data_IF_556142104351
#
_entry.id   IF_556142104351
#
_cell.length_a   1.000
_cell.length_b   1.000
_cell.length_c   1.000
_cell.angle_alpha   90.00
_cell.angle_beta   90.00
_cell.angle_gamma   90.00
#
_symmetry.space_group_name_H-M   'P 1'
#
loop_
_entity.id
_entity.type
_entity.pdbx_description
1 polymer ?
#
# COMPACT_ATOMS: atom_id res chain seq x y z
N UNK A 1 -16.98 12.39 9.64
CA UNK A 1 -16.59 12.84 8.16
C UNK A 1 -15.25 11.76 7.99
N UNK A 2 -15.28 11.51 7.05
CA UNK A 2 -13.92 10.93 6.13
C UNK A 2 -12.89 11.89 6.26
N UNK A 3 -11.76 11.04 6.79
CA UNK A 3 -10.20 11.87 6.50
C UNK A 3 -9.90 12.03 5.16
N UNK A 4 -9.71 13.66 4.69
CA UNK A 4 -8.98 13.79 3.45
C UNK A 4 -7.14 13.39 3.46
N UNK A 5 -6.92 13.27 2.19
CA UNK A 5 -5.85 12.81 2.20
C UNK A 5 -4.96 14.54 2.97
N UNK A 6 -5.44 15.44 2.76
CA UNK A 6 -4.85 16.94 3.66
C UNK A 6 -4.83 16.79 4.30
N UNK A 7 -6.39 16.27 5.29
CA UNK A 7 -6.63 16.07 6.77
C UNK A 7 -5.34 14.85 7.28
N UNK A 8 -5.78 14.22 6.60
CA UNK A 8 -4.21 13.22 7.54
C UNK A 8 -2.59 13.79 7.09
N UNK A 9 -2.02 14.47 6.24
CA UNK A 9 -1.21 15.11 6.06
C UNK A 9 -1.13 15.53 7.01
N UNK A 10 -1.88 16.83 7.92
CA UNK A 10 -1.81 17.66 8.59
C UNK A 10 -1.50 16.80 10.13
N UNK A 11 -1.64 15.77 10.23
CA UNK A 11 -1.12 14.79 11.33
C UNK A 11 -0.48 13.59 11.65
N UNK A 12 0.12 13.73 10.54
CA UNK A 12 1.39 13.28 10.74
C UNK A 12 2.73 13.77 10.81
N UNK A 13 3.39 13.12 12.28
CA UNK A 13 4.42 13.75 12.74
C UNK A 13 6.08 13.41 13.13
N UNK A 14 5.44 12.27 13.05
CA UNK A 14 6.74 10.97 12.75
C UNK A 14 7.39 10.73 11.53
N UNK A 15 8.74 10.57 11.32
CA UNK A 15 9.44 9.99 10.69
C UNK A 15 8.61 8.91 9.82
N UNK A 16 8.28 7.60 10.42
CA UNK A 16 7.57 6.81 10.30
C UNK A 16 6.17 6.88 9.69
N UNK A 17 5.67 8.01 10.24
CA UNK A 17 4.27 8.32 9.51
C UNK A 17 4.50 9.00 8.23
N UNK A 18 5.45 9.82 8.54
CA UNK A 18 5.87 10.44 7.16
C UNK A 18 6.09 9.54 5.43
N UNK A 19 6.64 8.65 6.18
CA UNK A 19 7.26 7.82 5.13
C UNK A 19 6.54 7.06 4.76
N UNK A 20 5.31 6.54 5.78
CA UNK A 20 3.92 5.61 5.63
C UNK A 20 2.83 6.29 4.28
N UNK A 21 2.89 7.42 4.73
CA UNK A 21 2.26 8.69 3.64
C UNK A 21 2.64 8.76 2.52
N UNK A 22 3.80 8.81 2.33
CA UNK A 22 4.33 9.02 1.24
C UNK A 22 4.08 7.80 0.48
N UNK A 23 4.38 6.62 1.06
CA UNK A 23 4.20 4.91 0.04
C UNK A 23 2.94 4.49 -0.09
N UNK A 24 2.30 4.33 1.16
CA UNK A 24 0.84 4.75 1.00
C UNK A 24 -0.45 5.22 1.23
N UNK A 25 -0.12 6.99 1.08
CA UNK A 25 -1.13 7.77 1.64
C UNK A 25 -2.35 7.93 0.71
N UNK A 26 -1.91 7.77 -0.76
CA UNK A 26 -2.82 8.08 -1.67
C UNK A 26 -4.42 6.85 -1.34
N UNK A 27 -4.51 6.28 -0.73
CA UNK A 27 -5.88 5.61 -0.16
C UNK A 27 -6.75 6.72 -0.16
N UNK A 28 -6.61 7.90 0.68
CA UNK A 28 -6.98 8.54 1.67
C UNK A 28 -7.51 9.61 0.61
N UNK A 29 -7.27 9.81 -0.97
CA UNK A 29 -8.05 10.23 -1.89
C UNK A 29 -9.04 9.46 -2.40
N UNK A 30 -9.70 8.50 -1.71
CA UNK A 30 -10.66 7.57 -2.34
C UNK A 30 -12.10 8.28 -2.08
N UNK A 31 -13.09 7.74 -2.88
CA UNK A 31 -14.58 7.82 -2.80
C UNK A 31 -14.98 6.96 -1.61
N UNK A 32 -14.44 5.83 -1.66
CA UNK A 32 -14.92 4.49 -0.34
C UNK A 32 -14.62 5.16 0.65
N UNK A 33 -14.43 4.66 1.98
CA UNK A 33 -14.09 4.55 3.10
C UNK A 33 -13.14 4.32 3.22
N UNK A 34 -12.06 5.38 3.49
CA UNK A 34 -10.54 5.41 3.82
C UNK A 34 -10.39 4.78 4.63
N UNK A 35 -9.35 4.56 5.49
CA UNK A 35 -9.07 3.63 6.89
C UNK A 35 -8.96 5.40 7.75
N UNK A 36 -8.84 5.00 9.12
CA UNK A 36 -8.62 6.15 10.01
C UNK A 36 -7.56 6.49 10.40
N UNK A 37 -6.56 5.89 10.05
CA UNK A 37 -5.32 6.58 10.09
C UNK A 37 -4.41 6.41 8.88
N UNK A 38 -3.24 6.65 9.01
CA UNK A 38 -1.90 6.10 8.47
C UNK A 38 -1.75 4.53 8.57
N UNK A 39 -1.81 3.92 9.89
CA UNK A 39 -1.15 3.13 10.54
C UNK A 39 -2.13 2.32 11.51
N UNK A 40 -3.08 1.45 11.38
CA UNK A 40 -3.44 0.47 12.38
C UNK A 40 -2.46 -0.57 13.15
N UNK A 41 -2.87 0.07 14.78
CA UNK A 41 -1.87 -0.47 15.50
C UNK A 41 -1.71 -2.08 16.38
N UNK A 42 -2.87 -2.44 15.61
CA UNK A 42 -3.30 -3.61 16.17
C UNK A 42 -4.42 -4.44 15.36
N UNK A 43 -4.66 -5.81 15.37
CA UNK A 43 -5.78 -6.36 15.24
C UNK A 43 -7.20 -6.11 15.30
N UNK A 44 -7.49 -5.70 16.39
CA UNK A 44 -8.55 -5.11 16.81
C UNK A 44 -8.94 -4.16 16.06
N UNK A 45 -8.39 -3.46 15.77
CA UNK A 45 -8.56 -1.77 15.22
C UNK A 45 -8.63 -2.13 13.64
N UNK A 46 -8.21 -3.01 12.86
CA UNK A 46 -8.66 -3.38 11.15
C UNK A 46 -9.88 -4.44 11.41
N UNK A 47 -10.36 -5.45 12.35
CA UNK A 47 -11.41 -5.58 12.04
C UNK A 47 -12.51 -4.39 12.55
N UNK A 48 -12.58 -4.26 13.68
CA UNK A 48 -13.23 -2.82 13.78
C UNK A 48 -13.39 -2.03 12.82
N UNK A 49 -12.09 -1.32 11.93
CA UNK A 49 -12.72 -0.74 10.78
C UNK A 49 -13.48 -1.84 9.74
N UNK A 50 -12.95 -3.18 9.38
CA UNK A 50 -13.53 -4.09 8.25
C UNK A 50 -14.99 -4.20 8.82
N UNK A 51 -15.42 -4.28 9.82
CA UNK A 51 -16.58 -4.73 10.13
C UNK A 51 -17.76 -3.54 10.40
N UNK A 52 -16.96 -1.90 10.19
CA UNK A 52 -18.16 -1.48 9.72
C UNK A 52 -18.12 -0.62 8.74
N UNK A 53 -17.57 -2.20 7.12
CA UNK A 53 -17.27 -1.44 6.21
C UNK A 53 -19.15 -1.91 5.44
N UNK A 54 -19.56 -1.37 4.52
CA UNK A 54 -20.01 -2.36 3.36
C UNK A 54 -19.60 -3.03 2.41
N UNK A 55 -19.53 -4.42 2.30
CA UNK A 55 -18.66 -5.49 1.95
C UNK A 55 -19.30 -5.99 0.62
N UNK A 56 -18.77 -6.49 -0.50
CA UNK A 56 -18.83 -7.77 -1.13
C UNK A 56 -17.69 -8.18 -1.51
N UNK A 57 -18.26 -9.24 -2.62
CA UNK A 57 -17.47 -10.50 -2.59
C UNK A 57 -17.87 -10.89 -4.26
N UNK A 58 -17.32 -10.96 -4.88
CA UNK A 58 -16.70 -11.86 -6.24
C UNK A 58 -15.75 -12.66 -7.27
N UNK A 59 -15.71 -13.24 -7.59
CA UNK A 59 -14.90 -14.11 -8.12
C UNK A 59 -14.24 -13.47 -9.61
N UNK A 60 -12.61 -13.32 -9.11
CA UNK A 60 -12.03 -12.78 -10.18
C UNK A 60 -11.25 -13.84 -11.01
N UNK A 61 -11.38 -14.47 -11.81
CA UNK A 61 -10.42 -16.02 -12.21
C UNK A 61 -10.89 -16.70 -11.25
N UNK A 62 -10.18 -17.65 -10.75
CA UNK A 62 -9.74 -18.53 -10.20
C UNK A 62 -10.45 -18.25 -8.64
N UNK A 63 -10.34 -17.24 -8.12
CA UNK A 63 -10.42 -16.36 -6.80
C UNK A 63 -11.32 -15.15 -6.07
N UNK A 64 -12.36 -16.28 -5.39
CA UNK A 64 -13.36 -15.15 -4.86
C UNK A 64 -12.48 -14.17 -3.69
N UNK A 65 -13.12 -12.79 -4.45
CA UNK A 65 -12.37 -11.48 -3.62
C UNK A 65 -13.29 -10.80 -3.13
N UNK A 66 -13.34 -10.19 -1.69
CA UNK A 66 -13.75 -9.30 -0.93
C UNK A 66 -13.38 -8.41 -0.79
N UNK A 67 -14.00 -6.91 -1.29
CA UNK A 67 -13.80 -5.59 -0.96
C UNK A 67 -14.91 -4.75 -0.81
N UNK A 68 -14.49 -3.20 -0.33
CA UNK A 68 -15.83 -2.24 -0.65
C UNK A 68 -16.56 -2.41 -1.28
N UNK A 69 -18.10 -2.38 -1.13
CA UNK A 69 -19.17 -2.70 -2.12
C UNK A 69 -18.54 -1.43 -3.55
N UNK A 70 -18.50 -0.74 -3.26
CA UNK A 70 -18.48 1.09 -3.98
C UNK A 70 -17.38 0.12 -5.22
N UNK A 71 -16.10 -0.73 -4.11
CA UNK A 71 -14.73 -0.29 -5.04
C UNK A 71 -14.86 -2.06 -5.98
N UNK A 72 -15.43 -3.21 -5.30
CA UNK A 72 -15.75 -4.34 -6.02
C UNK A 72 -16.76 -4.11 -7.32
N UNK A 73 -17.83 -2.55 -6.90
CA UNK A 73 -18.87 -2.86 -8.06
C UNK A 73 -17.90 -2.08 -9.40
N UNK A 74 -16.97 -1.33 -9.01
CA UNK A 74 -16.03 -0.71 -10.25
C UNK A 74 -15.26 -1.37 -10.67
N UNK A 75 -14.44 -2.57 -10.05
CA UNK A 75 -13.80 -3.59 -10.52
C UNK A 75 -14.62 -4.79 -10.87
N UNK A 76 -16.15 -4.94 -10.88
CA UNK A 76 -16.50 -5.79 -12.03
C UNK A 76 -17.00 -5.21 -12.63
N UNK A 77 -17.62 -3.61 -13.25
CA UNK A 77 -17.81 -2.96 -14.56
C UNK A 77 -16.21 -3.02 -15.36
N UNK A 78 -15.22 -3.01 -14.22
CA UNK A 78 -13.39 -3.05 -15.57
C UNK A 78 -13.86 -3.92 -15.86
N UNK A 79 -14.04 -5.19 -15.26
CA UNK A 79 -13.49 -6.62 -15.85
C UNK A 79 -14.67 -7.43 -16.84
N UNK A 80 -16.17 -6.78 -16.49
CA UNK A 80 -16.47 -6.74 -18.18
C UNK A 80 -16.39 -5.99 -18.94
N UNK A 81 -15.87 -4.45 -19.14
CA UNK A 81 -15.49 -4.02 -19.53
C UNK A 81 -14.24 -4.40 -20.76
N UNK A 82 -13.29 -5.39 -20.24
CA UNK A 82 -12.21 -6.03 -20.47
C UNK A 82 -12.62 -7.19 -21.57
N UNK A 83 -13.64 -7.61 -20.48
CA UNK A 83 -14.47 -9.02 -21.04
C UNK A 83 -14.62 -8.76 -22.69
N UNK A 84 -15.69 -7.89 -22.95
CA UNK A 84 -15.68 -7.40 -23.73
C UNK A 84 -15.34 -6.80 -25.06
N UNK A 85 -13.56 -6.47 -24.50
CA UNK A 85 -12.91 -6.14 -25.42
C UNK A 85 -11.71 -7.38 -25.85
N UNK A 86 -12.62 -8.52 -25.35
CA UNK A 86 -11.51 -10.18 -25.13
C UNK A 86 -10.35 -10.38 -24.30
N UNK A 87 -10.73 -9.36 -23.42
CA UNK A 87 -9.01 -9.64 -22.54
C UNK A 87 -9.78 -9.75 -20.84
N UNK A 88 -8.68 -9.98 -20.16
CA UNK A 88 -9.52 -10.25 -18.58
C UNK A 88 -9.16 -9.60 -17.40
N UNK A 89 -9.57 -9.02 -16.59
CA UNK A 89 -8.65 -8.37 -15.52
C UNK A 89 -9.37 -10.31 -14.18
N UNK A 90 -8.01 -10.80 -13.62
CA UNK A 90 -8.26 -11.33 -12.80
C UNK A 90 -7.61 -11.29 -11.39
N UNK A 91 -7.56 -11.86 -10.17
CA UNK A 91 -7.05 -12.01 -8.95
C UNK A 91 -5.74 -12.76 -9.30
N UNK A 92 -4.18 -11.92 -8.90
CA UNK A 92 -3.19 -12.23 -8.89
C UNK A 92 -3.09 -13.77 -7.88
N UNK A 93 -3.68 -13.81 -6.80
CA UNK A 93 -3.95 -14.88 -6.05
C UNK A 93 -5.16 -14.58 -5.45
N UNK A 94 -5.50 -15.51 -3.92
CA UNK A 94 -6.26 -15.67 -3.12
C UNK A 94 -6.16 -14.34 -1.82
N UNK A 95 -5.34 -13.90 -2.23
CA UNK A 95 -5.08 -12.69 -0.84
C UNK A 95 -4.22 -10.97 -1.81
N UNK A 96 -5.61 -11.16 -2.85
CA UNK A 96 -5.41 -10.17 -4.01
C UNK A 96 -6.47 -9.04 -3.49
N UNK A 97 -7.04 -9.08 -2.61
CA UNK A 97 -8.35 -8.75 -2.15
C UNK A 97 -7.58 -7.55 -0.77
N UNK A 98 -8.76 -7.62 -0.11
CA UNK A 98 -8.74 -7.76 1.57
C UNK A 98 -7.73 -8.64 2.19
N UNK A 99 -6.77 -8.25 3.17
CA UNK A 99 -6.05 -8.93 4.32
C UNK A 99 -6.26 -8.70 5.42
N UNK A 100 -5.69 -9.89 6.44
CA UNK A 100 -5.74 -9.37 7.82
C UNK A 100 -4.92 -8.81 8.08
N UNK A 101 -4.46 -8.16 9.18
CA UNK A 101 -3.55 -7.53 10.36
C UNK A 101 -2.21 -8.51 10.73
N UNK A 102 -2.45 -9.55 10.82
CA UNK A 102 -1.28 -11.02 10.92
C UNK A 102 -0.97 -11.23 9.62
N UNK A 103 -1.66 -11.42 8.77
CA UNK A 103 -1.44 -11.37 7.16
C UNK A 103 0.54 -10.26 7.20
N UNK A 104 -0.39 -8.96 7.68
CA UNK A 104 0.75 -7.54 7.27
C UNK A 104 2.11 -7.93 8.04
N UNK A 105 2.05 -8.61 9.55
CA UNK A 105 2.81 -9.27 10.20
C UNK A 105 3.78 -9.77 9.66
N UNK A 106 3.01 -11.19 9.54
CA UNK A 106 3.74 -12.65 9.42
C UNK A 106 4.65 -11.77 7.89
N UNK A 107 4.61 -11.19 6.56
CA UNK A 107 5.18 -10.73 5.74
C UNK A 107 6.48 -9.74 6.05
N UNK A 108 6.17 -9.07 6.94
CA UNK A 108 7.15 -8.06 7.93
C UNK A 108 8.16 -8.94 8.42
N UNK A 109 7.76 -9.47 9.33
CA UNK A 109 8.61 -10.40 10.21
C UNK A 109 9.53 -11.15 9.57
N UNK A 110 9.61 -11.57 8.62
CA UNK A 110 10.56 -12.03 7.54
C UNK A 110 11.31 -11.68 6.70
N UNK A 111 11.04 -10.19 6.68
CA UNK A 111 11.98 -9.74 5.90
C UNK A 111 13.16 -8.68 6.95
N UNK A 112 12.46 -8.68 8.39
CA UNK A 112 12.80 -7.66 9.24
C UNK A 112 14.06 -8.83 9.68
N UNK A 113 13.85 -10.42 9.90
CA UNK A 113 14.44 -11.51 10.65
C UNK A 113 15.21 -11.52 9.80
N UNK A 114 15.46 -11.70 7.92
CA UNK A 114 16.58 -11.64 7.33
C UNK A 114 17.97 -10.79 7.40
N UNK A 115 16.92 -9.44 7.53
CA UNK A 115 17.91 -8.22 7.83
C UNK A 115 18.77 -7.94 8.77
N UNK A 116 18.20 -8.37 10.27
CA UNK A 116 18.92 -8.11 11.15
C UNK A 116 19.74 -9.59 11.22
N UNK A 117 19.74 -10.84 10.61
CA UNK A 117 20.49 -11.76 10.57
C UNK A 117 21.69 -11.29 9.56
N UNK A 118 21.27 -10.36 8.06
CA UNK A 118 22.71 -10.44 7.57
C UNK A 118 23.36 -9.00 8.05
N UNK A 119 22.52 -7.75 8.80
CA UNK A 119 23.45 -6.92 9.29
C UNK A 119 24.28 -7.06 10.70
N UNK A 120 23.86 -8.17 10.96
CA UNK A 120 24.64 -8.89 12.72
C UNK A 120 25.71 -9.56 11.63
N UNK A 121 25.61 -10.43 11.26
CA UNK A 121 26.12 -11.01 10.33
C UNK A 121 27.45 -10.29 9.46
N UNK A 122 27.47 -9.08 9.41
CA UNK A 122 28.35 -8.16 8.72
C UNK A 122 28.87 -7.06 10.16
N UNK A 123 28.40 -7.46 11.70
CA UNK A 123 28.97 -6.80 12.68
C UNK A 123 28.15 -5.42 12.65
N UNK A 124 27.22 -4.92 11.64
CA UNK A 124 26.80 -3.39 11.92
C UNK A 124 25.45 -3.27 12.73
N UNK A 125 25.17 -4.56 13.13
CA UNK A 125 24.24 -4.39 14.29
C UNK A 125 24.67 -5.24 15.55
N UNK A 126 24.71 -5.22 16.59
CA UNK A 126 24.85 -6.18 17.46
C UNK A 126 23.92 -7.13 17.71
N UNK A 127 24.31 -8.61 18.48
CA UNK A 127 23.44 -9.43 18.94
C UNK A 127 21.72 -8.69 19.68
N UNK A 128 22.45 -8.06 20.69
CA UNK A 128 21.87 -7.56 21.82
C UNK A 128 20.67 -6.60 21.16
N UNK A 129 20.88 -5.51 20.33
CA UNK A 129 20.52 -4.98 19.06
C UNK A 129 19.51 -5.30 18.67
N UNK A 130 19.52 -6.75 17.39
CA UNK A 130 18.92 -7.17 16.96
C UNK A 130 17.71 -8.15 17.49
N UNK A 131 17.45 -8.39 18.90
CA UNK A 131 17.42 -9.45 20.15
C UNK A 131 16.49 -8.18 19.68
N UNK A 132 16.12 -7.00 20.54
CA UNK A 132 15.63 -5.97 21.55
C UNK A 132 14.91 -5.43 19.93
N UNK A 133 14.97 -5.53 18.53
CA UNK A 133 14.19 -4.92 17.96
C UNK A 133 13.16 -6.46 17.53
N UNK A 134 13.76 -7.55 17.66
CA UNK A 134 12.68 -8.59 17.90
C UNK A 134 11.45 -8.77 18.71
N UNK A 135 12.29 -7.78 19.69
CA UNK A 135 10.83 -7.88 20.93
C UNK A 135 10.05 -6.73 20.83
N UNK A 136 10.20 -6.07 20.31
CA UNK A 136 9.44 -4.85 20.07
C UNK A 136 7.77 -5.29 19.47
N UNK A 137 6.67 -4.15 20.01
CA UNK A 137 5.68 -4.38 19.34
C UNK A 137 5.61 -4.31 17.33
N UNK A 138 4.89 -4.79 16.58
CA UNK A 138 4.67 -4.29 15.42
C UNK A 138 4.84 -2.45 15.19
N UNK A 139 4.01 -1.91 15.86
CA UNK A 139 4.52 -0.32 15.25
C UNK A 139 5.44 0.24 15.62
N UNK A 140 6.06 -0.12 17.04
CA UNK A 140 7.40 -0.27 17.63
C UNK A 140 8.83 -0.82 16.60
N UNK A 141 8.79 -1.70 15.95
CA UNK A 141 9.22 -2.36 15.23
C UNK A 141 9.38 -1.62 13.64
N UNK A 142 8.50 -1.19 13.34
CA UNK A 142 8.69 -0.33 11.91
C UNK A 142 9.01 0.75 12.11
N UNK A 143 8.79 2.01 12.99
CA UNK A 143 9.67 3.04 13.69
C UNK A 143 11.26 2.42 13.62
N UNK A 144 11.56 1.82 14.45
CA UNK A 144 12.92 1.26 14.76
C UNK A 144 13.66 1.01 13.32
N UNK A 145 12.88 -0.40 12.80
CA UNK A 145 13.37 -0.72 10.73
C UNK A 145 13.33 0.59 10.35
N UNK A 146 13.09 1.15 10.14
CA UNK A 146 12.55 2.89 8.85
C UNK A 146 13.66 3.94 10.01
N UNK A 147 13.58 3.76 11.13
CA UNK A 147 14.82 4.85 11.80
C UNK A 147 16.29 3.88 10.79
N UNK A 148 16.76 2.95 11.29
CA UNK A 148 18.27 2.23 10.84
C UNK A 148 17.92 2.31 9.71
N UNK A 149 17.40 2.48 8.89
CA UNK A 149 17.54 2.70 7.37
C UNK A 149 17.61 4.24 7.03
N UNK A 150 17.48 5.04 7.93
CA UNK A 150 17.43 6.50 8.18
C UNK A 150 18.71 7.03 8.23
N UNK A 151 19.54 6.41 9.59
CA UNK A 151 19.97 7.12 10.32
C UNK A 151 21.50 6.24 10.28
N UNK A 152 20.98 5.03 9.65
CA UNK A 152 22.47 4.21 9.86
C UNK A 152 22.55 3.08 8.38
N UNK A 153 21.66 3.93 7.27
CA UNK A 153 21.88 3.04 6.10
C UNK A 153 21.61 1.57 5.88
N UNK A 154 20.63 1.24 7.25
CA UNK A 154 21.10 -0.09 7.03
C UNK A 154 19.47 -0.86 6.04
N UNK A 155 19.57 -1.33 5.21
CA UNK A 155 18.47 -1.44 4.00
C UNK A 155 18.06 -3.22 4.60
N UNK A 156 16.46 -3.12 4.82
CA UNK A 156 15.63 -4.31 5.00
C UNK A 156 14.44 -5.02 3.95
N UNK A 157 15.14 -4.08 2.51
CA UNK A 157 14.28 -4.89 1.49
C UNK A 157 14.59 -6.25 0.84
N UNK A 158 14.58 -6.63 0.72
CA UNK A 158 15.03 -8.23 -0.14
C UNK A 158 16.45 -8.36 -0.37
N UNK A 159 17.50 -7.34 -1.01
CA UNK A 159 18.43 -7.39 -1.18
C UNK A 159 19.29 -6.51 -0.28
N UNK A 160 18.71 -5.87 0.45
CA UNK A 160 19.33 -5.31 1.91
C UNK A 160 19.73 -3.83 0.87
N UNK A 161 19.59 -3.39 -0.31
CA UNK A 161 20.10 -1.97 -0.74
C UNK A 161 19.27 -1.19 -0.55
N UNK A 162 17.81 -1.46 -0.47
CA UNK A 162 16.58 -0.32 -0.30
C UNK A 162 15.94 -0.54 0.67
N UNK A 163 15.24 0.48 1.21
CA UNK A 163 14.51 0.05 2.26
C UNK A 163 13.17 -1.47 2.32
N UNK A 164 13.12 -1.23 2.73
CA UNK A 164 12.01 -2.87 3.77
C UNK A 164 10.57 -2.08 2.92
N UNK A 165 10.09 -1.37 2.73
CA UNK A 165 8.74 -0.42 1.72
C UNK A 165 8.43 -1.00 0.55
N UNK A 166 10.02 -1.35 -0.22
CA UNK A 166 10.10 -1.55 -1.60
C UNK A 166 9.92 -3.09 -2.04
N UNK A 167 9.67 -4.33 -0.48
CA UNK A 167 9.25 -5.01 -0.67
C UNK A 167 8.38 -5.60 0.07
N UNK A 168 7.80 -5.06 0.86
CA UNK A 168 6.27 -5.59 1.89
C UNK A 168 6.26 -4.16 2.81
N UNK A 169 4.83 -4.01 2.55
CA UNK A 169 3.95 -2.99 3.36
C UNK A 169 3.98 -3.01 4.92
N UNK A 170 4.53 -1.93 5.42
CA UNK A 170 4.50 -1.99 7.54
C UNK A 170 3.18 -2.81 7.65
N UNK A 171 3.24 -3.46 8.78
CA UNK A 171 2.13 -3.82 9.75
C UNK A 171 1.24 -2.57 9.64
N UNK A 172 -0.36 -2.78 9.68
CA UNK A 172 -0.93 -2.13 9.82
C UNK A 172 -1.59 -1.03 8.88
N UNK A 173 0.15 -0.55 8.34
CA UNK A 173 -0.04 0.28 6.68
C UNK A 173 -0.66 -0.42 5.19
N UNK A 174 -0.92 -1.12 5.06
CA UNK A 174 -1.17 -2.28 3.75
C UNK A 174 -2.30 -1.27 3.40
N UNK A 175 -2.86 -0.92 2.24
CA UNK A 175 -4.04 -0.18 1.53
C UNK A 175 -4.71 -1.57 1.13
N UNK A 176 -4.43 -3.16 1.38
CA UNK A 176 -4.92 -4.08 1.44
C UNK A 176 -6.17 -3.96 2.53
N UNK A 177 -5.90 -3.73 3.95
CA UNK A 177 -6.34 -3.55 5.15
C UNK A 177 -7.35 -2.86 4.94
N UNK A 178 -7.74 -1.82 4.06
CA UNK A 178 -8.92 -0.80 3.63
C UNK A 178 -9.85 -1.46 2.81
N UNK A 179 -9.68 -2.47 2.38
CA UNK A 179 -10.38 -3.39 1.52
C UNK A 179 -10.74 -2.72 0.34
N UNK A 180 -9.61 -2.06 -0.37
CA UNK A 180 -9.29 -0.96 -1.17
C UNK A 180 -8.52 -1.04 -2.59
N UNK A 181 -7.61 -2.33 -2.10
CA UNK A 181 -6.60 -2.54 -2.89
C UNK A 181 -6.90 -3.81 -3.73
N UNK A 182 -6.15 -3.88 -5.40
CA UNK A 182 -6.40 -5.30 -5.60
C UNK A 182 -5.25 -5.46 -6.41
N UNK A 183 -4.79 -6.83 -6.38
CA UNK A 183 -3.66 -7.19 -6.93
C UNK A 183 -4.13 -8.16 -8.54
N UNK A 184 -3.65 -7.46 -9.61
CA UNK A 184 -3.98 -8.05 -10.93
C UNK A 184 -2.86 -8.99 -11.22
N UNK A 185 -3.38 -10.09 -11.81
CA UNK A 185 -3.04 -11.06 -13.01
C UNK A 185 -2.14 -10.41 -14.15
N UNK A 186 -3.00 -9.49 -14.85
CA UNK A 186 -2.88 -8.81 -16.01
C UNK A 186 -2.03 -7.78 -16.04
N UNK A 187 -1.66 -7.19 -15.03
CA UNK A 187 -0.59 -5.72 -14.81
C UNK A 187 0.14 -5.53 -15.52
N UNK A 188 0.45 -6.41 -16.58
CA UNK A 188 1.32 -6.15 -17.60
C UNK A 188 0.48 -5.47 -18.85
N UNK A 189 -0.62 -5.81 -19.14
CA UNK A 189 -1.43 -5.56 -20.04
C UNK A 189 -1.85 -4.12 -19.86
N UNK A 190 -1.38 -2.79 -21.15
CA UNK A 190 -1.23 -1.54 -20.84
C UNK A 190 -2.96 -1.38 -20.78
N UNK A 191 -4.07 -2.21 -21.94
CA UNK A 191 -4.99 -2.14 -21.81
C UNK A 191 -6.22 -2.22 -20.72
N UNK A 192 -5.35 -3.15 -19.76
CA UNK A 192 -5.67 -3.34 -18.35
C UNK A 192 -5.57 -2.04 -17.50
N UNK A 193 -4.93 -1.45 -17.61
CA UNK A 193 -4.44 0.11 -16.96
C UNK A 193 -5.31 0.61 -17.54
N UNK A 194 -5.72 0.98 -18.66
CA UNK A 194 -6.71 1.97 -18.98
C UNK A 194 -8.08 1.93 -18.85
N UNK A 195 -8.53 0.56 -18.76
CA UNK A 195 -9.77 -0.09 -18.25
C UNK A 195 -10.07 0.17 -16.83
N UNK A 196 -8.67 -0.17 -15.97
CA UNK A 196 -9.00 -0.19 -14.55
C UNK A 196 -9.04 1.79 -14.11
N UNK A 197 -8.11 2.18 -14.88
CA UNK A 197 -8.11 4.08 -14.30
C UNK A 197 -9.38 4.62 -14.74
N UNK A 198 -10.34 4.18 -16.28
CA UNK A 198 -11.25 4.33 -16.36
C UNK A 198 -12.93 4.13 -15.26
N UNK A 199 -12.42 3.35 -14.39
CA UNK A 199 -13.33 3.05 -13.37
C UNK A 199 -12.75 3.12 -11.85
N UNK A 200 -11.62 4.37 -12.11
CA UNK A 200 -11.36 4.98 -11.03
C UNK A 200 -10.35 3.56 -10.11
N UNK A 201 -9.34 2.64 -10.76
CA UNK A 201 -8.73 1.99 -10.23
C UNK A 201 -7.11 2.27 -10.36
N UNK A 202 -6.38 2.80 -10.17
CA UNK A 202 -4.80 3.27 -10.36
C UNK A 202 -3.98 2.78 -9.50
N UNK A 203 -2.84 2.80 -9.66
CA UNK A 203 -1.54 2.21 -9.61
C UNK A 203 -1.46 3.51 -8.22
N UNK A 204 -1.00 2.94 -6.76
CA UNK A 204 -0.64 4.09 -6.15
C UNK A 204 0.53 3.63 -4.88
N UNK A 205 1.18 2.46 -5.08
CA UNK A 205 2.82 1.83 -4.96
C UNK A 205 3.88 1.79 -5.84
N UNK A 206 4.55 2.87 -5.69
CA UNK A 206 5.57 2.61 -7.33
C UNK A 206 6.18 1.74 -7.00
N UNK A 207 6.09 0.67 -6.45
CA UNK A 207 7.50 -0.32 -6.11
C UNK A 207 6.67 -1.84 -5.94
N UNK A 208 5.04 -2.06 -6.67
CA UNK A 208 4.44 -2.71 -7.16
C UNK A 208 3.37 -2.68 -7.98
N UNK A 209 3.92 -3.83 -8.75
CA UNK A 209 3.29 -2.71 -10.24
C UNK A 209 1.48 -3.55 -10.20
N UNK A 210 0.99 -4.75 -9.65
CA UNK A 210 0.33 -5.50 -9.93
C UNK A 210 -0.65 -4.66 -8.97
N UNK A 211 -0.02 -4.32 -8.33
CA UNK A 211 -1.34 -3.34 -7.12
C UNK A 211 -1.80 -1.98 -7.62
N UNK A 212 -3.48 -2.34 -7.28
CA UNK A 212 -4.19 -1.30 -8.32
C UNK A 212 -4.86 -0.93 -6.96
N UNK A 213 -5.05 0.55 -6.66
CA UNK A 213 -6.06 1.06 -5.18
C UNK A 213 -6.84 2.02 -5.99
N UNK A 214 -8.43 1.44 -5.46
CA UNK A 214 -9.28 2.12 -5.79
C UNK A 214 -9.74 3.66 -5.19
N UNK A 215 -9.32 4.72 -6.30
CA UNK A 215 -9.53 6.09 -5.76
C UNK A 215 -10.97 6.84 -6.24
N UNK A 216 -11.76 6.10 -7.10
CA UNK A 216 -13.13 6.49 -7.02
C UNK A 216 -13.11 7.46 -8.32
N UNK A 217 -12.46 8.67 -8.81
CA UNK A 217 -12.21 9.78 -8.73
C UNK A 217 -12.01 9.26 -10.86
N UNK A 218 -11.92 10.25 -11.34
CA UNK A 218 -11.36 10.78 -12.99
C UNK A 218 -10.11 10.85 -12.69
N UNK A 219 -9.11 10.53 -13.74
CA UNK A 219 -7.95 10.89 -13.75
C UNK A 219 -7.03 12.37 -13.73
N UNK A 220 -8.18 12.75 -14.02
CA UNK A 220 -7.89 14.76 -14.84
C UNK A 220 -8.08 14.95 -12.89
N UNK A 221 -9.08 14.61 -12.23
CA UNK A 221 -9.52 15.71 -10.76
C UNK A 221 -7.87 14.87 -9.60
N UNK A 222 -7.39 13.83 -9.86
CA UNK A 222 -6.56 13.34 -8.51
C UNK A 222 -5.43 14.41 -8.50
N UNK A 223 -5.08 15.01 -9.20
CA UNK A 223 -4.05 16.13 -8.99
C UNK A 223 -5.31 17.29 -8.46
N UNK A 224 -5.98 17.54 -8.26
CA UNK A 224 -7.12 18.81 -7.56
C UNK A 224 -7.15 18.02 -6.15
N UNK A 225 -7.17 16.81 -5.77
CA UNK A 225 -6.37 15.71 -4.67
C UNK A 225 -5.68 15.85 -3.77
N UNK A 226 -4.55 15.98 -4.45
CA UNK A 226 -3.40 16.44 -3.75
C UNK A 226 -2.72 14.79 -4.04
N UNK A 227 -2.40 14.60 -5.06
CA UNK A 227 -2.23 13.58 -5.93
C UNK A 227 -1.09 13.61 -7.16
N UNK A 228 0.30 13.21 -7.15
CA UNK A 228 0.97 13.79 -8.54
C UNK A 228 0.91 12.32 -9.05
N UNK A 229 1.12 12.55 -10.45
CA UNK A 229 1.34 11.15 -11.35
C UNK A 229 2.91 11.22 -11.54
N UNK A 230 3.80 10.10 -10.79
CA UNK A 230 4.98 9.61 -11.02
C UNK A 230 4.81 8.52 -12.00
N UNK A 231 5.95 9.02 -13.20
CA UNK A 231 6.53 7.54 -14.16
C UNK A 231 7.43 6.78 -13.48
N UNK A 232 7.55 5.42 -13.36
CA UNK A 232 8.87 4.49 -13.10
C UNK A 232 8.81 3.40 -14.43
N UNK A 233 10.25 3.16 -14.38
CA UNK A 233 10.61 2.32 -15.70
C UNK A 233 10.42 0.93 -15.41
N UNK A 234 9.62 -0.79 -15.63
CA UNK A 234 9.76 -1.50 -15.38
C UNK A 234 10.24 -2.32 -16.63
N UNK A 235 11.40 -2.56 -17.07
CA UNK A 235 12.25 -3.38 -17.94
C UNK A 235 11.99 -2.19 -18.95
N UNK A 236 11.46 -2.47 -20.39
CA UNK A 236 11.57 -1.99 -21.42
C UNK A 236 10.26 -0.52 -21.28
N UNK A 237 9.35 -0.36 -20.14
CA UNK A 237 8.26 0.01 -20.32
C UNK A 237 8.28 1.12 -19.06
N UNK A 238 7.40 2.32 -19.39
CA UNK A 238 7.20 3.39 -18.31
C UNK A 238 5.63 2.91 -17.76
N UNK A 239 5.46 2.75 -16.23
CA UNK A 239 4.63 3.17 -15.97
C UNK A 239 4.03 4.05 -14.82
N UNK A 240 2.39 4.45 -14.45
CA UNK A 240 2.20 5.75 -13.91
C UNK A 240 1.57 5.41 -12.46
N UNK A 241 2.10 5.91 -11.65
CA UNK A 241 1.65 5.83 -10.15
C UNK A 241 1.15 7.05 -9.54
N UNK A 242 0.02 7.04 -9.08
CA UNK A 242 -0.22 8.27 -8.32
C UNK A 242 -0.11 8.21 -6.96
N UNK A 243 0.79 9.49 -6.16
CA UNK A 243 1.29 9.08 -4.78
C UNK A 243 0.89 10.70 -4.45
N UNK A 244 0.96 10.98 -2.99
CA UNK A 244 0.98 11.81 -2.64
C UNK A 244 1.92 12.54 -3.11
N UNK A 245 1.15 13.90 -3.08
CA UNK A 245 2.24 15.76 -3.69
C UNK A 245 2.42 16.36 -2.32
N UNK A 246 3.70 15.50 -2.18
CA UNK A 246 4.38 15.99 -0.60
C UNK A 246 4.64 17.40 -0.97
N UNK A 247 5.02 18.25 -1.48
CA UNK A 247 5.70 19.63 -1.97
C UNK A 247 4.74 20.15 -1.79
N UNK A 248 2.51 19.85 -2.11
CA UNK A 248 1.46 20.66 -1.78
C UNK A 248 0.87 20.56 -0.83
N UNK A 249 1.69 19.19 0.07
CA UNK A 249 0.75 19.34 1.74
C UNK A 249 1.32 20.10 2.25
N UNK A 250 0.67 20.31 3.89
CA UNK A 250 1.61 21.22 4.64
C UNK A 250 2.80 20.52 5.05
N UNK A 251 3.78 21.40 5.30
CA UNK A 251 5.14 21.15 6.04
C UNK A 251 5.48 19.81 6.78
N UNK A 252 3.83 19.63 7.60
CA UNK A 252 4.22 18.47 8.60
C UNK A 252 4.39 17.01 7.60
N UNK A 253 3.57 16.81 6.71
CA UNK A 253 4.03 15.56 5.79
C UNK A 253 5.02 14.98 5.32
N UNK A 254 6.10 16.30 4.61
CA UNK A 254 7.38 16.12 4.25
C UNK A 254 8.25 15.53 5.18
N UNK A 255 8.94 14.63 4.43
CA UNK A 255 9.99 13.55 5.10
C UNK A 255 11.21 14.39 5.70
N UNK A 256 12.12 14.44 6.36
CA UNK A 256 13.19 15.15 6.31
C UNK A 256 14.45 14.85 5.35
#
# INVERSE_FOLDING_TARGET
MANSLVDIASSVSSLMEKRLFSEYGAVFATTGTPPPAIIFDDTEQVEAFQSSLSLGRAVFGDHEIELQAVALGALSAAASEMADRGGSITARAADAGGRSYMDTVRLWTRNVTRGLEYWEGLGRITRERAHSIRELTSVEQVAAILNLEETDQLFFGTFFDKSILYSVAAPGASQHLSMLAFDVAEHEDREVDLVLGRHGWYRTVPNDLPHFTYLGHDPDSLAGLGLQCVERTYGERVYEFWTPDIDRLPDTARPS
#
